data_IF_058928509846
#
_entry.id   IF_058928509846
#
_cell.length_a   1.000
_cell.length_b   1.000
_cell.length_c   1.000
_cell.angle_alpha   90.00
_cell.angle_beta   90.00
_cell.angle_gamma   90.00
#
_symmetry.space_group_name_H-M   'P 1'
#
loop_
_entity.id
_entity.type
_entity.pdbx_description
1 polymer ?
#
# COMPACT_ATOMS: atom_id res chain seq x y z
N UNK A 1 -6.74 -16.77 -18.41
CA UNK A 1 -5.72 -16.86 -16.58
C UNK A 1 -5.12 -15.54 -16.43
N UNK A 2 -4.89 -14.97 -16.07
CA UNK A 2 -3.52 -13.94 -15.24
C UNK A 2 -3.24 -14.27 -13.89
N UNK A 3 -1.86 -13.70 -14.00
CA UNK A 3 -1.25 -14.05 -12.18
C UNK A 3 -2.01 -13.69 -11.28
N UNK A 4 -3.37 -12.63 -11.42
CA UNK A 4 -3.63 -11.72 -10.18
C UNK A 4 -5.12 -12.64 -9.90
N UNK A 5 -4.78 -13.63 -11.00
CA UNK A 5 -6.84 -14.48 -10.63
C UNK A 5 -6.28 -15.40 -10.79
N UNK A 6 -5.07 -16.43 -10.79
CA UNK A 6 -4.94 -17.71 -10.70
C UNK A 6 -5.76 -18.57 -9.74
N UNK A 7 -6.19 -17.81 -8.59
CA UNK A 7 -7.11 -19.06 -7.14
C UNK A 7 -8.90 -18.71 -8.32
N UNK A 8 -8.94 -17.84 -8.75
CA UNK A 8 -10.21 -18.00 -9.32
C UNK A 8 -10.04 -18.44 -10.15
N UNK A 9 -9.43 -18.47 -11.19
CA UNK A 9 -9.54 -19.70 -12.50
C UNK A 9 -9.07 -21.11 -11.95
N UNK A 10 -8.37 -21.68 -10.94
CA UNK A 10 -8.23 -22.66 -10.52
C UNK A 10 -9.47 -23.15 -10.30
N UNK A 11 -10.30 -22.31 -9.03
CA UNK A 11 -11.50 -23.09 -8.81
C UNK A 11 -12.56 -23.97 -9.90
N UNK A 12 -12.72 -22.30 -10.73
CA UNK A 12 -13.38 -22.54 -11.65
C UNK A 12 -13.18 -24.12 -12.71
N UNK A 13 -11.90 -23.86 -13.01
CA UNK A 13 -11.56 -25.16 -14.04
C UNK A 13 -11.30 -26.56 -13.40
N UNK A 14 -11.58 -26.28 -12.14
CA UNK A 14 -11.61 -27.44 -11.32
C UNK A 14 -12.82 -27.70 -11.20
N UNK A 15 -13.82 -27.37 -11.54
CA UNK A 15 -15.61 -27.24 -11.33
C UNK A 15 -15.84 -27.91 -13.08
N UNK A 16 -15.57 -27.03 -13.66
CA UNK A 16 -15.20 -27.60 -15.13
C UNK A 16 -14.90 -28.87 -15.57
N UNK A 17 -13.76 -29.07 -15.35
CA UNK A 17 -12.71 -30.54 -15.31
C UNK A 17 -13.25 -31.19 -14.85
N UNK A 18 -14.14 -31.37 -13.74
CA UNK A 18 -14.99 -31.99 -12.80
C UNK A 18 -16.32 -32.34 -13.34
N UNK A 19 -17.22 -31.82 -14.26
CA UNK A 19 -17.76 -31.89 -14.69
C UNK A 19 -17.86 -32.21 -16.37
N UNK A 20 -16.78 -32.63 -16.93
CA UNK A 20 -16.36 -33.59 -17.52
C UNK A 20 -15.71 -34.65 -17.64
N UNK A 21 -15.94 -35.31 -16.22
CA UNK A 21 -14.94 -36.25 -15.62
C UNK A 21 -13.75 -36.51 -16.22
N UNK A 22 -12.82 -35.39 -16.66
CA UNK A 22 -11.67 -35.62 -16.48
C UNK A 22 -10.34 -35.55 -15.69
N UNK A 23 -11.25 -34.65 -14.23
CA UNK A 23 -10.29 -34.24 -13.42
C UNK A 23 -9.71 -35.17 -12.96
N UNK A 24 -9.63 -36.73 -12.97
CA UNK A 24 -8.59 -37.45 -11.98
C UNK A 24 -7.70 -37.92 -12.95
N UNK A 25 -7.59 -37.34 -14.58
CA UNK A 25 -6.07 -37.89 -14.82
C UNK A 25 -5.42 -36.22 -14.69
N UNK A 26 -5.53 -35.08 -14.35
CA UNK A 26 -5.05 -33.59 -13.99
C UNK A 26 -4.61 -33.86 -12.43
N UNK A 27 -5.25 -34.33 -11.29
CA UNK A 27 -5.17 -34.57 -9.57
C UNK A 27 -4.28 -35.78 -9.68
N UNK A 28 -4.26 -36.57 -10.84
CA UNK A 28 -3.31 -38.13 -10.70
C UNK A 28 -4.12 -39.08 -9.78
N UNK A 29 -5.06 -38.60 -9.23
CA UNK A 29 -6.08 -40.18 -8.81
C UNK A 29 -5.93 -40.71 -9.69
N UNK A 30 -5.97 -41.23 -11.29
CA UNK A 30 -6.18 -41.79 -12.65
C UNK A 30 -4.77 -42.18 -13.25
N UNK A 31 -3.76 -42.79 -12.65
CA UNK A 31 -2.01 -42.52 -13.31
C UNK A 31 -2.35 -43.46 -14.51
N UNK A 32 -1.51 -42.95 -15.49
CA UNK A 32 -1.70 -43.57 -17.08
C UNK A 32 -0.92 -45.18 -16.80
N UNK A 33 -2.14 -45.75 -17.26
CA UNK A 33 -1.71 -47.16 -17.61
C UNK A 33 -0.97 -47.51 -18.73
N UNK A 34 -0.24 -48.75 -18.32
CA UNK A 34 0.56 -49.60 -19.71
C UNK A 34 0.23 -49.23 -20.67
N UNK A 35 0.79 -49.20 -21.99
CA UNK A 35 0.56 -49.42 -23.15
C UNK A 35 -0.32 -50.37 -23.61
N UNK A 36 -0.40 -51.56 -22.80
CA UNK A 36 -0.37 -52.50 -23.24
C UNK A 36 -2.41 -52.78 -22.95
N UNK A 37 -3.12 -52.08 -22.01
CA UNK A 37 -4.13 -52.50 -21.01
C UNK A 37 -5.18 -52.12 -21.86
N UNK A 38 -6.15 -52.17 -21.97
CA UNK A 38 -6.86 -52.05 -22.24
C UNK A 38 -7.94 -50.30 -22.67
N UNK A 39 -7.63 -49.88 -21.53
CA UNK A 39 -8.15 -48.46 -21.21
C UNK A 39 -7.05 -47.20 -21.37
N UNK A 40 -5.78 -47.56 -21.89
CA UNK A 40 -4.66 -46.80 -22.26
C UNK A 40 -5.44 -46.06 -23.31
N UNK A 41 -5.76 -46.14 -24.62
CA UNK A 41 -5.97 -45.09 -25.55
C UNK A 41 -7.59 -44.09 -24.78
N UNK A 42 -8.87 -44.79 -24.08
CA UNK A 42 -9.47 -43.85 -23.30
C UNK A 42 -8.86 -42.91 -22.22
N UNK A 43 -8.10 -43.27 -21.30
CA UNK A 43 -6.63 -42.69 -20.77
C UNK A 43 -6.20 -41.51 -21.57
N UNK A 44 -5.82 -41.84 -22.91
CA UNK A 44 -5.04 -40.73 -23.23
C UNK A 44 -5.40 -39.68 -24.10
N UNK A 45 -6.94 -40.13 -24.56
CA UNK A 45 -8.27 -39.33 -24.74
C UNK A 45 -8.48 -38.62 -23.30
N UNK A 46 -8.71 -38.50 -22.22
CA UNK A 46 -9.04 -37.72 -21.05
C UNK A 46 -7.84 -37.12 -20.56
N UNK A 47 -6.89 -37.10 -20.78
CA UNK A 47 -5.61 -36.74 -20.78
C UNK A 47 -4.94 -35.13 -21.96
N UNK A 48 -5.94 -35.49 -23.23
CA UNK A 48 -6.06 -34.57 -24.23
C UNK A 48 -6.75 -33.57 -23.98
N UNK A 49 -7.90 -34.52 -23.75
CA UNK A 49 -9.40 -33.70 -23.15
C UNK A 49 -8.84 -32.36 -22.14
N UNK A 50 -8.33 -32.53 -21.37
CA UNK A 50 -7.67 -32.09 -20.26
C UNK A 50 -6.88 -31.09 -20.20
N UNK A 51 -6.20 -31.41 -21.01
CA UNK A 51 -4.85 -30.58 -21.55
C UNK A 51 -5.29 -29.94 -22.30
N UNK A 52 -6.43 -29.82 -23.52
CA UNK A 52 -6.78 -29.05 -24.31
C UNK A 52 -7.57 -27.84 -23.95
N UNK A 53 -8.31 -28.32 -22.50
CA UNK A 53 -9.19 -27.15 -21.73
C UNK A 53 -8.32 -26.29 -20.44
N UNK A 54 -6.79 -27.11 -20.10
CA UNK A 54 -5.63 -26.04 -19.27
C UNK A 54 -5.36 -25.03 -20.80
N UNK A 55 -4.55 -25.78 -21.58
CA UNK A 55 -4.42 -24.35 -22.84
C UNK A 55 -5.42 -23.20 -22.65
N UNK A 56 -6.67 -23.32 -23.49
CA UNK A 56 -7.33 -22.84 -23.65
C UNK A 56 -8.05 -22.01 -22.83
N UNK A 57 -8.23 -21.91 -21.40
CA UNK A 57 -8.51 -21.12 -20.68
C UNK A 57 -7.40 -20.34 -20.44
N UNK A 58 -6.03 -20.62 -20.35
CA UNK A 58 -4.86 -19.56 -20.24
C UNK A 58 -4.69 -18.08 -21.00
N UNK A 59 -4.00 -17.14 -20.50
CA UNK A 59 -3.45 -16.39 -21.10
C UNK A 59 -2.18 -16.46 -21.85
N UNK A 60 -2.54 -16.05 -23.14
CA UNK A 60 -1.07 -16.08 -24.39
C UNK A 60 0.37 -16.52 -23.69
N UNK A 61 0.55 -15.58 -22.64
CA UNK A 61 1.74 -15.41 -22.17
C UNK A 61 2.00 -16.90 -21.06
N UNK A 62 1.22 -17.00 -20.08
CA UNK A 62 0.76 -18.22 -19.37
C UNK A 62 1.46 -19.76 -20.38
N UNK A 63 0.13 -19.36 -21.21
CA UNK A 63 0.40 -20.28 -22.47
C UNK A 63 1.19 -21.07 -23.36
N UNK A 64 2.53 -20.15 -23.23
CA UNK A 64 3.97 -19.84 -24.07
C UNK A 64 4.76 -20.32 -23.45
N UNK A 65 4.88 -20.35 -22.32
CA UNK A 65 5.37 -20.69 -20.72
C UNK A 65 5.25 -22.30 -20.55
N UNK A 66 3.75 -22.37 -20.82
CA UNK A 66 3.34 -24.31 -20.65
C UNK A 66 4.13 -24.84 -21.90
N UNK A 67 4.05 -24.22 -23.03
CA UNK A 67 4.42 -24.58 -24.42
C UNK A 67 5.73 -24.84 -24.64
N UNK A 68 6.54 -24.10 -23.83
CA UNK A 68 7.94 -24.06 -23.84
C UNK A 68 8.18 -25.44 -22.85
N UNK A 69 7.87 -25.91 -21.69
CA UNK A 69 8.38 -27.39 -20.96
C UNK A 69 7.57 -28.24 -21.70
N UNK A 70 7.13 -28.21 -23.17
CA UNK A 70 6.28 -29.48 -24.02
C UNK A 70 6.02 -30.63 -22.80
N UNK A 71 5.03 -29.87 -22.03
CA UNK A 71 4.32 -30.98 -21.44
C UNK A 71 2.83 -31.83 -22.13
N UNK A 72 3.78 -32.99 -22.25
CA UNK A 72 2.70 -34.16 -22.62
C UNK A 72 1.53 -34.15 -21.59
N UNK A 73 1.83 -34.51 -20.52
CA UNK A 73 0.60 -35.12 -19.95
C UNK A 73 -0.28 -33.61 -19.13
N UNK A 74 -1.44 -33.51 -19.28
CA UNK A 74 -2.48 -32.75 -18.15
C UNK A 74 -1.84 -32.68 -16.89
N UNK A 75 -1.44 -33.73 -16.30
CA UNK A 75 -0.98 -33.71 -14.70
C UNK A 75 0.30 -32.66 -14.32
N UNK A 76 1.13 -32.90 -15.60
CA UNK A 76 2.53 -32.49 -15.84
C UNK A 76 2.59 -31.04 -15.48
N UNK A 77 1.24 -30.47 -16.98
CA UNK A 77 0.94 -28.90 -16.89
C UNK A 77 0.49 -28.73 -15.87
N UNK A 78 -0.60 -29.20 -15.10
CA UNK A 78 -1.19 -28.82 -14.30
C UNK A 78 -0.44 -28.58 -12.67
N UNK A 79 0.80 -29.61 -12.54
CA UNK A 79 1.71 -29.01 -11.55
C UNK A 79 2.53 -27.75 -11.56
N UNK A 80 3.10 -27.81 -13.07
CA UNK A 80 4.19 -26.86 -13.08
C UNK A 80 3.04 -25.78 -13.11
N UNK A 81 1.83 -25.22 -13.15
CA UNK A 81 1.05 -24.30 -13.37
C UNK A 81 0.95 -23.66 -11.80
N UNK A 82 0.80 -24.99 -11.03
CA UNK A 82 0.51 -25.24 -9.40
C UNK A 82 1.92 -24.23 -8.75
N UNK A 83 3.22 -24.35 -9.77
CA UNK A 83 4.57 -24.05 -9.23
C UNK A 83 4.87 -22.75 -9.84
N UNK A 84 4.23 -22.43 -10.81
CA UNK A 84 4.39 -20.99 -11.04
C UNK A 84 4.06 -20.08 -10.57
N UNK A 85 2.35 -20.27 -10.79
CA UNK A 85 1.81 -19.60 -9.45
C UNK A 85 2.12 -19.72 -8.06
N UNK A 86 2.63 -20.64 -7.12
CA UNK A 86 3.29 -20.20 -5.72
C UNK A 86 4.19 -19.49 -5.81
N UNK A 87 4.84 -19.70 -6.71
CA UNK A 87 6.01 -18.44 -6.37
C UNK A 87 5.59 -17.07 -6.61
N UNK A 88 4.93 -16.96 -7.79
CA UNK A 88 4.48 -15.52 -8.14
C UNK A 88 3.44 -15.30 -6.93
N UNK A 89 2.21 -15.93 -6.28
CA UNK A 89 1.58 -15.63 -5.32
C UNK A 89 2.79 -15.68 -4.14
N UNK A 90 3.43 -16.22 -3.45
CA UNK A 90 4.45 -15.87 -2.42
C UNK A 90 5.17 -14.43 -2.76
N UNK A 91 5.69 -14.41 -3.61
CA UNK A 91 6.19 -13.02 -4.04
C UNK A 91 5.45 -12.11 -4.26
N UNK A 92 4.19 -11.92 -4.83
CA UNK A 92 3.45 -11.01 -4.18
C UNK A 92 2.72 -11.12 -3.51
N UNK A 93 2.19 -11.75 -2.94
CA UNK A 93 1.96 -11.21 -1.22
C UNK A 93 3.26 -10.81 -0.55
N UNK A 94 4.00 -11.03 -0.54
CA UNK A 94 5.09 -10.67 0.17
C UNK A 94 4.89 -9.15 0.20
N UNK A 95 5.14 -8.56 -1.33
CA UNK A 95 5.29 -7.32 -1.64
C UNK A 95 4.11 -6.74 -1.44
N UNK A 96 2.45 -7.26 -1.58
CA UNK A 96 1.51 -6.75 -0.94
C UNK A 96 1.82 -6.67 0.44
N UNK A 97 2.23 -7.19 1.57
CA UNK A 97 1.82 -7.26 3.00
C UNK A 97 3.32 -6.22 2.71
N UNK A 98 4.30 -6.15 2.53
CA UNK A 98 5.16 -4.72 2.73
C UNK A 98 4.37 -3.49 2.11
N UNK A 99 3.75 -3.74 1.00
CA UNK A 99 3.20 -2.29 0.91
C UNK A 99 2.00 -1.98 2.30
N UNK A 100 1.57 -2.91 2.45
CA UNK A 100 -0.18 -2.67 3.33
C UNK A 100 0.80 -2.31 4.73
N UNK A 101 2.08 -2.86 5.07
CA UNK A 101 2.46 -2.29 6.44
C UNK A 101 2.68 -1.14 6.55
N UNK A 102 3.70 -0.62 5.19
CA UNK A 102 4.30 0.70 4.99
C UNK A 102 3.85 1.86 4.17
N UNK A 103 2.30 1.78 3.88
CA UNK A 103 1.74 2.80 3.52
C UNK A 103 1.50 3.96 4.06
N UNK A 104 2.22 5.02 4.46
CA UNK A 104 2.05 6.00 4.64
C UNK A 104 0.75 7.01 3.81
N UNK A 105 0.05 8.11 4.65
CA UNK A 105 -0.76 8.83 3.87
C UNK A 105 0.06 10.29 2.51
N UNK A 106 1.37 10.17 3.33
CA UNK A 106 2.11 11.28 2.52
C UNK A 106 1.11 12.57 2.33
N UNK A 107 1.44 12.72 1.06
CA UNK A 107 0.89 13.79 0.16
C UNK A 107 -0.45 14.26 -0.36
N UNK A 108 -1.04 12.46 0.12
CA UNK A 108 -2.79 12.03 -0.81
C UNK A 108 -3.62 12.78 0.10
N UNK A 109 -5.10 12.81 -0.57
CA UNK A 109 -6.15 13.35 -0.17
C UNK A 109 -6.18 11.75 1.27
N UNK A 110 -7.07 12.28 2.31
CA UNK A 110 -7.72 11.18 2.87
C UNK A 110 -8.51 9.85 2.31
N UNK A 111 -8.96 10.77 1.28
CA UNK A 111 -9.95 9.71 0.60
C UNK A 111 -9.40 8.56 -0.34
N UNK A 112 -7.96 9.52 -1.04
CA UNK A 112 -7.21 8.44 -1.54
C UNK A 112 -6.46 7.83 -0.77
N UNK A 113 -5.87 7.73 0.22
CA UNK A 113 -5.03 7.12 1.03
C UNK A 113 -5.81 6.54 1.58
N UNK A 114 -7.42 6.19 1.96
CA UNK A 114 -8.37 5.33 2.31
C UNK A 114 -8.50 4.59 1.62
N UNK A 115 -9.13 4.71 0.16
CA UNK A 115 -9.31 4.24 -1.31
C UNK A 115 -8.35 2.82 -1.69
N UNK A 116 -6.53 3.67 -1.68
CA UNK A 116 -5.77 2.75 -2.02
C UNK A 116 -5.32 1.66 -0.72
N UNK A 117 -5.54 2.02 0.56
CA UNK A 117 -5.19 1.42 1.58
C UNK A 117 -6.27 -0.41 1.60
N UNK A 118 -7.68 0.33 1.44
CA UNK A 118 -8.45 -0.70 1.30
C UNK A 118 -8.62 -1.34 -0.06
N UNK A 119 -8.00 -0.94 -1.25
CA UNK A 119 -7.38 -1.72 -2.27
C UNK A 119 -6.32 -2.85 -1.97
N UNK A 120 -5.38 -2.21 -1.52
CA UNK A 120 -4.53 -3.29 -1.10
C UNK A 120 -5.14 -3.99 -0.09
N UNK A 121 -5.91 -4.06 1.04
CA UNK A 121 -6.29 -4.95 1.73
C UNK A 121 -7.13 -6.02 0.99
N UNK A 122 -8.44 -5.64 0.04
CA UNK A 122 -8.91 -6.57 -1.01
C UNK A 122 -7.89 -7.30 -1.95
N UNK A 123 -6.57 -6.74 -2.47
CA UNK A 123 -5.48 -7.46 -3.28
C UNK A 123 -5.04 -8.46 -2.04
N UNK A 124 -4.60 -8.72 -1.10
CA UNK A 124 -4.05 -9.28 -0.27
C UNK A 124 -5.04 -10.43 0.32
N UNK A 125 -6.21 -10.03 0.32
CA UNK A 125 -7.52 -11.03 0.47
C UNK A 125 -7.78 -12.09 -1.22
N UNK A 126 -7.77 -11.67 -2.30
CA UNK A 126 -7.92 -12.51 -3.27
C UNK A 126 -6.22 -13.14 -3.69
N UNK A 127 -5.34 -12.83 -3.63
CA UNK A 127 -3.95 -13.58 -3.18
C UNK A 127 -4.01 -14.76 -2.34
N UNK A 128 -5.18 -14.77 -1.33
CA UNK A 128 -5.35 -15.97 -0.34
C UNK A 128 -4.99 -15.46 1.29
N UNK A 129 -4.47 -14.38 1.32
CA UNK A 129 -4.01 -13.91 2.75
C UNK A 129 -5.42 -13.58 3.48
N UNK A 130 -5.14 -14.32 4.55
CA UNK A 130 -6.94 -13.58 5.76
C UNK A 130 -6.08 -12.39 6.67
N UNK A 131 -6.35 -11.46 6.33
CA UNK A 131 -6.51 -10.31 6.91
C UNK A 131 -7.27 -9.61 7.50
N UNK A 132 -7.18 -9.35 8.78
CA UNK A 132 -8.77 -8.98 9.59
C UNK A 132 -9.05 -7.66 9.41
N UNK A 133 -10.27 -7.01 9.52
CA UNK A 133 -10.57 -6.13 9.41
C UNK A 133 -9.80 -5.03 10.26
N UNK A 134 -9.55 -5.26 11.89
CA UNK A 134 -8.51 -4.96 12.75
C UNK A 134 -7.62 -4.61 12.05
N UNK A 135 -6.59 -4.70 11.55
CA UNK A 135 -5.61 -4.91 11.08
C UNK A 135 -5.65 -3.82 9.83
N UNK A 136 -6.52 -3.70 8.93
CA UNK A 136 -6.64 -2.43 8.56
C UNK A 136 -7.04 -1.22 9.05
N UNK A 137 -8.20 -1.38 9.97
CA UNK A 137 -8.19 -0.43 10.73
C UNK A 137 -6.69 -0.14 11.59
N UNK A 138 -6.33 -0.77 11.99
CA UNK A 138 -4.81 -0.89 12.86
C UNK A 138 -3.99 0.19 11.48
N UNK A 139 -3.93 0.09 10.50
CA UNK A 139 -2.79 -0.22 9.64
C UNK A 139 -3.78 1.69 8.89
N UNK A 140 -4.63 1.35 8.53
CA UNK A 140 -4.60 3.00 8.51
C UNK A 140 -4.11 4.15 9.73
N UNK A 141 -4.58 4.26 10.87
CA UNK A 141 -3.95 4.57 12.26
C UNK A 141 -2.24 5.20 12.00
N UNK A 142 -2.15 3.96 11.97
CA UNK A 142 -0.34 4.27 11.68
C UNK A 142 0.18 4.84 10.40
N UNK A 143 -0.20 4.70 9.57
CA UNK A 143 0.21 5.51 8.38
C UNK A 143 -0.52 7.16 8.00
N UNK A 144 -1.14 7.74 9.86
CA UNK A 144 -1.45 8.84 9.22
C UNK A 144 -0.03 9.83 10.39
N UNK A 145 -0.16 10.90 9.76
CA UNK A 145 1.07 11.94 10.17
C UNK A 145 0.71 12.39 11.27
N UNK A 146 1.70 12.68 12.00
CA UNK A 146 1.74 13.40 13.55
C UNK A 146 0.61 14.15 14.22
N UNK A 147 -0.43 15.27 12.65
CA UNK A 147 -0.99 16.05 13.20
C UNK A 147 -2.13 15.41 13.37
N UNK A 148 -2.18 14.22 13.52
CA UNK A 148 -3.67 13.36 14.05
C UNK A 148 -3.12 12.16 15.11
N UNK A 149 -2.38 12.78 15.69
CA UNK A 149 -1.84 12.19 17.18
C UNK A 149 -3.28 12.51 17.94
N UNK A 150 -3.83 13.42 18.11
CA UNK A 150 -4.55 13.60 19.37
C UNK A 150 -5.94 12.79 18.91
N UNK A 151 -5.95 12.81 17.49
CA UNK A 151 -7.57 11.68 16.78
C UNK A 151 -6.95 10.16 17.12
N UNK A 152 -5.99 9.88 17.30
CA UNK A 152 -5.56 8.41 17.06
C UNK A 152 -5.53 8.16 18.61
N UNK A 153 -4.70 8.96 19.76
CA UNK A 153 -5.04 8.71 20.97
C UNK A 153 -6.52 8.72 22.14
N UNK A 154 -7.60 9.42 21.40
CA UNK A 154 -8.86 8.86 21.29
C UNK A 154 -9.41 7.63 20.63
N UNK A 155 -9.24 7.62 19.56
CA UNK A 155 -9.40 6.06 18.81
C UNK A 155 -9.08 5.12 19.15
N UNK A 156 -7.70 4.49 19.27
CA UNK A 156 -7.30 3.58 20.33
C UNK A 156 -7.69 2.71 20.99
N UNK A 157 -8.13 3.53 21.97
CA UNK A 157 -8.69 3.12 23.43
C UNK A 157 -9.97 2.68 23.05
N UNK A 158 -11.22 3.22 22.23
CA UNK A 158 -12.52 2.96 21.98
C UNK A 158 -12.69 1.35 21.96
N UNK A 159 -13.20 1.16 22.43
CA UNK A 159 -13.71 -0.61 22.78
C UNK A 159 -15.69 -0.01 22.68
N UNK A 160 -15.90 -0.97 21.14
CA UNK A 160 -15.23 -2.41 20.17
C UNK A 160 -14.53 -0.99 19.45
N UNK A 161 -14.13 -1.22 18.73
CA UNK A 161 -12.56 -0.47 17.60
C UNK A 161 -13.51 -0.67 16.54
N UNK A 162 -13.92 0.86 16.22
CA UNK A 162 -14.56 1.15 15.22
C UNK A 162 -14.23 0.64 13.16
N UNK A 163 -15.10 -0.35 12.79
CA UNK A 163 -15.04 -0.28 11.65
C UNK A 163 -14.33 0.26 10.24
N UNK A 164 -13.76 0.22 9.50
CA UNK A 164 -13.79 0.68 8.37
C UNK A 164 -13.85 1.89 7.67
N UNK A 165 -15.68 1.55 7.79
CA UNK A 165 -17.03 2.12 7.33
C UNK A 165 -17.41 3.35 8.53
N UNK A 166 -17.10 3.13 9.99
CA UNK A 166 -17.21 4.06 10.66
C UNK A 166 -15.82 5.14 10.92
N UNK A 167 -14.72 4.84 10.80
CA UNK A 167 -13.71 5.49 10.75
C UNK A 167 -13.10 6.36 9.51
N UNK A 168 -14.00 6.32 8.28
CA UNK A 168 -13.56 6.76 7.24
C UNK A 168 -14.52 8.37 7.65
N UNK A 169 -15.75 8.56 7.95
CA UNK A 169 -16.42 9.65 7.96
C UNK A 169 -15.69 10.79 9.19
N UNK A 170 -14.93 9.97 10.02
CA UNK A 170 -14.42 10.33 11.19
C UNK A 170 -12.80 11.19 10.68
N UNK A 171 -12.64 10.22 9.84
CA UNK A 171 -10.88 11.01 9.72
C UNK A 171 -11.24 11.81 8.51
N UNK A 172 -12.62 11.81 7.89
CA UNK A 172 -12.81 13.20 6.70
C UNK A 172 -12.87 14.59 7.70
N UNK A 173 -13.96 14.26 8.65
CA UNK A 173 -14.34 15.64 9.16
C UNK A 173 -12.46 16.16 10.19
N UNK A 174 -11.75 15.20 10.92
CA UNK A 174 -10.96 15.60 11.34
C UNK A 174 -9.85 15.93 10.18
N UNK A 175 -9.70 15.72 9.13
CA UNK A 175 -8.66 16.15 8.18
C UNK A 175 -9.15 17.91 7.51
N UNK A 176 -10.32 17.48 7.65
CA UNK A 176 -10.78 19.27 7.59
C UNK A 176 -10.27 19.85 8.64
N UNK A 177 -10.60 19.57 10.06
CA UNK A 177 -10.13 20.46 11.50
C UNK A 177 -8.55 20.65 11.12
N UNK A 178 -7.73 19.86 10.60
CA UNK A 178 -6.38 19.65 10.70
C UNK A 178 -5.83 20.76 9.84
N UNK A 179 -6.78 20.43 8.43
CA UNK A 179 -6.38 21.75 7.38
C UNK A 179 -6.79 23.08 7.88
N UNK A 180 -7.66 23.15 7.88
CA UNK A 180 -8.19 24.48 8.89
C UNK A 180 -6.77 25.35 9.66
N UNK A 181 -6.49 24.06 10.76
CA UNK A 181 -5.19 24.56 11.65
C UNK A 181 -4.06 25.28 11.28
N UNK A 182 -3.63 24.63 9.93
CA UNK A 182 -2.58 25.13 9.51
C UNK A 182 -2.75 25.94 8.86
N UNK A 183 -3.92 26.51 8.47
CA UNK A 183 -4.16 27.75 7.31
C UNK A 183 -3.90 28.96 8.37
N UNK A 184 -4.43 28.82 9.64
CA UNK A 184 -4.17 29.99 10.67
C UNK A 184 -3.33 30.07 10.83
N UNK A 185 -2.33 29.28 11.30
CA UNK A 185 -0.56 29.59 11.75
C UNK A 185 -0.13 30.28 10.73
N UNK A 186 -0.42 30.26 9.03
CA UNK A 186 0.49 30.71 8.26
C UNK A 186 0.06 32.41 8.39
N UNK A 187 -1.09 32.35 8.81
CA UNK A 187 -1.26 33.48 8.35
C UNK A 187 -0.70 34.58 9.68
N UNK A 188 -1.37 34.10 10.94
CA UNK A 188 -0.41 34.93 11.96
C UNK A 188 1.49 34.96 11.65
N UNK A 189 1.63 33.85 11.17
CA UNK A 189 3.19 34.03 10.85
C UNK A 189 3.25 35.08 9.38
N UNK A 190 2.82 35.46 8.92
CA UNK A 190 2.94 36.87 7.68
C UNK A 190 2.52 37.85 8.77
N UNK A 191 1.39 38.34 8.98
CA UNK A 191 0.89 39.46 10.02
C UNK A 191 1.87 39.63 10.49
N UNK A 192 3.18 39.34 11.74
CA UNK A 192 3.60 39.21 12.36
C UNK A 192 4.80 39.97 11.35
N UNK A 193 5.40 40.20 10.34
CA UNK A 193 6.33 40.70 9.50
C UNK A 193 5.93 41.72 9.02
N UNK A 194 5.10 42.19 9.01
CA UNK A 194 4.01 43.69 8.52
C UNK A 194 3.96 44.61 9.99
N UNK A 195 3.69 43.79 10.79
CA UNK A 195 3.42 45.10 11.92
C UNK A 195 4.69 45.61 12.93
N UNK A 196 6.16 45.23 12.27
CA UNK A 196 7.54 46.42 12.67
C UNK A 196 7.76 47.48 11.91
N UNK A 197 6.74 47.85 11.19
CA UNK A 197 7.00 49.35 10.67
C UNK A 197 6.07 50.67 10.77
N UNK A 198 6.14 51.64 11.96
CA UNK A 198 5.48 52.33 12.53
C UNK A 198 6.23 53.24 13.32
N UNK A 199 6.73 54.00 12.58
CA UNK A 199 7.23 55.46 13.49
C UNK A 199 8.19 55.72 14.29
N UNK A 200 8.96 56.24 14.56
CA UNK A 200 10.08 56.92 15.49
C UNK A 200 9.58 58.75 15.06
N UNK A 201 9.18 59.59 15.88
CA UNK A 201 9.09 60.94 15.25
C UNK A 201 10.99 61.72 15.77
N UNK A 202 11.18 62.26 14.93
CA UNK A 202 12.59 63.01 15.39
C UNK A 202 12.12 64.13 15.24
N UNK A 203 12.71 64.66 16.80
CA UNK A 203 12.96 66.09 17.05
C UNK A 203 14.23 66.53 16.27
N UNK A 204 14.39 67.26 16.05
CA UNK A 204 15.78 68.81 15.96
C UNK A 204 15.59 69.60 16.90
N UNK A 205 16.60 69.94 17.24
CA UNK A 205 17.14 71.48 18.01
C UNK A 205 18.63 71.51 18.10
N UNK A 206 18.54 72.96 18.05
CA UNK A 206 19.61 73.79 17.27
C UNK A 206 20.78 74.04 18.36
N UNK A 207 21.76 74.23 18.14
CA UNK A 207 22.77 75.23 19.08
C UNK A 207 23.33 75.35 20.05
N UNK A 208 24.55 75.49 20.73
CA UNK A 208 25.69 76.30 20.36
C UNK A 208 26.38 76.83 21.72
N UNK A 209 27.89 76.68 21.29
CA UNK A 209 28.37 78.06 22.40
C UNK A 209 28.93 77.61 23.84
N UNK A 210 30.48 76.93 23.76
CA UNK A 210 31.63 77.86 24.14
C UNK A 210 31.08 78.32 25.90
N UNK A 211 32.03 77.33 26.29
CA UNK A 211 33.69 78.19 27.04
C UNK A 211 34.52 77.31 27.91
N UNK A 212 35.36 77.78 28.24
CA UNK A 212 36.53 77.45 28.89
C UNK A 212 36.18 77.78 30.52
N UNK A 213 37.16 77.10 31.73
CA UNK A 213 37.97 77.48 32.46
C UNK A 213 38.58 76.42 32.78
N UNK A 214 39.05 76.64 33.28
CA UNK A 214 41.08 76.05 33.67
C UNK A 214 41.28 75.16 35.34
N UNK A 215 41.88 74.32 35.36
CA UNK A 215 43.01 74.58 37.07
C UNK A 215 44.16 73.44 36.72
N UNK A 216 44.88 73.38 36.05
CA UNK A 216 46.69 73.18 37.47
C UNK A 216 47.23 72.31 38.15
N UNK A 217 48.39 71.88 37.57
CA UNK A 217 49.47 70.85 38.13
C UNK A 217 49.45 69.96 38.11
N UNK A 218 50.80 68.97 38.00
CA UNK A 218 51.84 69.34 37.79
C UNK A 218 52.87 68.24 37.36
N UNK A 219 53.79 68.20 36.37
CA UNK A 219 55.68 68.24 36.84
C UNK A 219 56.03 66.97 37.51
N UNK A 220 57.45 66.65 36.50
CA UNK A 220 58.08 65.88 36.17
C UNK A 220 58.10 64.10 35.89
N UNK A 221 58.91 63.80 35.16
CA UNK A 221 60.39 63.68 34.39
C UNK A 221 60.32 62.35 35.00
N UNK A 222 61.01 61.81 33.65
CA UNK A 222 62.38 60.69 33.53
C UNK A 222 61.56 59.49 33.08
N UNK A 223 61.95 58.33 31.94
CA UNK A 223 63.62 58.75 31.88
C UNK A 223 63.60 57.98 29.55
#
# INVERSE_FOLDING_TARGET
MTYDNYISWKRLIIIFLRGQKVLAVVDGTMPCPDSSHPQYDMWIQCNDIALSWIHVTLNPSVNETLLNYACQLAHDAWVLLEQLFQDHTSTTRMHLRAQFQHFPKGSLSMDDYLQQLHSLYSKLHGVGENVKESDLVAQVLLGLPSAFNAFITVINPTTPRPSFSALRPLLISEDARVNHSHQSSDIDSSMFLYSTTSNQPKYSHSQAYRANYNKSKGKFINK
#
